data_IF_966664295388
#
_entry.id   IF_966664295388
#
_cell.length_a   1.000
_cell.length_b   1.000
_cell.length_c   1.000
_cell.angle_alpha   90.00
_cell.angle_beta   90.00
_cell.angle_gamma   90.00
#
_symmetry.space_group_name_H-M   'P 1'
#
loop_
_entity.id
_entity.type
_entity.pdbx_description
1 polymer ?
#
# COMPACT_ATOMS: atom_id res chain seq x y z
N UNK A 1 -10.24 12.28 5.60
CA UNK A 1 -9.76 11.13 6.68
C UNK A 1 -8.40 11.40 6.86
N UNK A 2 -7.75 11.45 8.23
CA UNK A 2 -6.81 11.60 8.65
C UNK A 2 -5.51 10.02 8.57
N UNK A 3 -4.66 10.07 8.48
CA UNK A 3 -3.45 8.78 8.30
C UNK A 3 -3.83 8.14 10.15
N UNK A 4 -3.78 9.36 11.23
CA UNK A 4 -4.31 8.66 12.54
C UNK A 4 -5.59 8.22 12.65
N UNK A 5 -7.10 8.56 12.06
CA UNK A 5 -8.19 8.04 11.94
C UNK A 5 -8.46 6.66 11.44
N UNK A 6 -7.21 6.55 10.53
CA UNK A 6 -7.18 5.29 9.25
C UNK A 6 -6.87 4.12 10.42
N UNK A 7 -5.46 4.31 11.29
CA UNK A 7 -5.17 3.55 11.68
C UNK A 7 -6.15 3.24 13.30
N UNK A 8 -6.49 3.98 13.58
CA UNK A 8 -7.43 3.68 14.90
C UNK A 8 -8.88 2.98 14.34
N UNK A 9 -9.27 3.07 13.19
CA UNK A 9 -10.24 2.03 12.73
C UNK A 9 -9.71 0.83 11.89
N UNK A 10 -8.09 0.71 11.70
CA UNK A 10 -7.87 -0.55 11.75
C UNK A 10 -7.38 -0.96 13.21
N UNK A 11 -7.10 -0.52 14.03
CA UNK A 11 -7.47 -0.84 15.42
C UNK A 11 -8.11 -1.78 15.84
N UNK A 12 -8.92 -1.16 15.80
CA UNK A 12 -10.88 -1.71 16.31
C UNK A 12 -11.18 -2.79 15.72
N UNK A 13 -11.00 -2.59 14.46
CA UNK A 13 -10.97 -3.89 13.76
C UNK A 13 -10.67 -5.51 13.68
N UNK A 14 -9.13 -5.13 13.95
CA UNK A 14 -8.19 -5.92 14.60
C UNK A 14 -8.81 -6.29 16.12
N UNK A 15 -9.35 -5.59 16.99
CA UNK A 15 -9.43 -5.88 18.50
C UNK A 15 -11.05 -6.62 18.49
N UNK A 16 -11.86 -6.52 17.58
CA UNK A 16 -13.35 -7.14 17.26
C UNK A 16 -12.79 -8.35 16.66
N UNK A 17 -11.86 -8.41 15.55
CA UNK A 17 -11.31 -9.66 15.33
C UNK A 17 -10.92 -10.89 15.98
N UNK A 18 -10.54 -10.28 17.23
CA UNK A 18 -9.57 -11.16 17.98
C UNK A 18 -10.61 -11.61 18.90
N UNK A 19 -11.43 -10.51 19.38
CA UNK A 19 -12.85 -11.08 20.22
C UNK A 19 -13.98 -11.99 18.96
N UNK A 20 -13.95 -11.80 18.51
CA UNK A 20 -14.57 -12.89 17.09
C UNK A 20 -13.83 -14.13 17.19
N UNK A 21 -12.59 -14.20 17.63
CA UNK A 21 -11.91 -15.87 17.62
C UNK A 21 -11.41 -15.81 15.88
N UNK A 22 -11.03 -14.77 15.23
CA UNK A 22 -10.28 -14.70 14.13
C UNK A 22 -8.44 -14.56 14.39
N UNK A 23 -8.35 -15.22 13.06
CA UNK A 23 -6.61 -14.77 13.90
C UNK A 23 -6.15 -13.23 12.89
N UNK A 24 -5.95 -12.68 13.80
CA UNK A 24 -5.41 -11.06 13.33
C UNK A 24 -3.90 -10.58 13.01
N UNK A 25 -3.52 -11.84 13.51
CA UNK A 25 -1.61 -11.60 13.21
C UNK A 25 -1.28 -11.91 12.26
N UNK A 26 -0.73 -11.40 11.54
CA UNK A 26 -0.59 -11.27 10.14
C UNK A 26 0.95 -10.73 9.58
N UNK A 27 1.41 -10.36 8.61
CA UNK A 27 2.71 -10.15 8.09
C UNK A 27 2.74 -8.25 8.52
N UNK A 28 2.30 -7.87 9.07
CA UNK A 28 1.86 -6.54 9.12
C UNK A 28 1.63 -6.15 10.40
N UNK A 29 1.17 -7.07 11.48
CA UNK A 29 0.40 -6.86 12.76
C UNK A 29 0.50 -7.86 14.08
N UNK A 30 1.67 -7.48 15.00
CA UNK A 30 2.27 -8.23 15.94
C UNK A 30 0.82 -7.66 17.36
N UNK A 31 0.60 -8.71 17.87
CA UNK A 31 -0.23 -8.42 19.22
C UNK A 31 0.52 -8.89 20.39
N UNK A 32 0.83 -7.87 21.64
CA UNK A 32 1.38 -8.31 22.37
C UNK A 32 0.02 -7.78 23.73
N UNK A 33 0.35 -8.94 24.79
CA UNK A 33 -0.53 -8.87 25.91
C UNK A 33 -0.27 -7.78 26.74
N UNK A 34 1.29 -7.27 27.05
CA UNK A 34 1.96 -6.79 27.77
C UNK A 34 2.94 -6.38 27.32
N UNK A 35 3.51 -4.70 27.55
CA UNK A 35 5.03 -4.23 27.08
C UNK A 35 6.22 -5.33 27.12
N UNK A 36 6.87 -5.65 25.99
CA UNK A 36 8.05 -6.59 26.21
C UNK A 36 9.25 -5.55 27.71
N UNK A 37 9.46 -6.57 28.24
CA UNK A 37 10.06 -6.20 29.48
C UNK A 37 11.78 -5.72 29.23
N UNK A 38 12.50 -4.68 29.61
CA UNK A 38 13.64 -4.53 29.42
C UNK A 38 14.46 -5.81 28.92
N UNK A 39 14.79 -6.85 29.69
CA UNK A 39 15.13 -7.76 29.70
C UNK A 39 15.12 -9.21 28.84
N UNK A 40 14.12 -8.57 28.21
CA UNK A 40 13.44 -9.22 26.56
C UNK A 40 14.34 -8.10 25.98
N UNK A 41 15.18 -7.47 25.68
CA UNK A 41 15.17 -6.45 24.99
C UNK A 41 15.74 -6.82 23.79
N UNK A 42 17.40 -7.85 23.66
CA UNK A 42 17.31 -8.66 22.33
C UNK A 42 15.74 -9.74 21.52
N UNK A 43 15.82 -10.37 22.33
CA UNK A 43 14.33 -10.51 22.00
C UNK A 43 13.43 -10.19 21.41
N UNK A 44 13.29 -9.22 21.53
CA UNK A 44 11.96 -7.98 21.33
C UNK A 44 12.74 -7.43 20.09
N UNK A 45 13.87 -7.04 20.27
CA UNK A 45 14.75 -6.37 18.81
C UNK A 45 14.85 -7.85 17.47
N UNK A 46 15.40 -8.36 18.04
CA UNK A 46 14.94 -10.15 17.10
C UNK A 46 13.49 -10.10 16.96
N UNK A 47 12.18 -10.52 17.36
CA UNK A 47 11.41 -10.03 17.32
C UNK A 47 11.10 -8.62 15.80
N UNK A 48 11.14 -7.71 16.29
CA UNK A 48 11.26 -6.37 15.21
C UNK A 48 11.73 -6.51 14.32
N UNK A 49 12.93 -7.00 13.98
CA UNK A 49 13.52 -7.40 13.04
C UNK A 49 12.91 -8.57 11.68
N UNK A 50 13.09 -9.29 13.02
CA UNK A 50 12.25 -10.14 11.65
C UNK A 50 10.90 -10.02 10.86
N UNK A 51 9.79 -9.36 11.87
CA UNK A 51 8.56 -8.82 11.46
C UNK A 51 9.20 -7.63 10.53
N UNK A 52 9.45 -6.83 10.47
CA UNK A 52 9.30 -5.91 8.82
C UNK A 52 10.61 -6.47 8.00
N UNK A 53 11.40 -7.37 8.50
CA UNK A 53 12.19 -7.99 7.00
C UNK A 53 11.31 -8.58 6.34
N UNK A 54 10.11 -9.68 7.29
CA UNK A 54 9.03 -9.63 6.37
C UNK A 54 8.20 -8.84 5.59
N UNK A 55 7.80 -7.88 6.29
CA UNK A 55 7.12 -6.89 5.94
C UNK A 55 7.15 -6.32 4.66
N UNK A 56 8.75 -6.49 4.13
CA UNK A 56 9.11 -6.07 2.70
C UNK A 56 8.93 -4.49 2.48
N UNK A 57 8.92 -3.56 3.28
CA UNK A 57 8.88 -2.15 3.08
C UNK A 57 7.33 -1.30 3.30
N UNK A 58 6.48 -2.45 4.21
CA UNK A 58 4.99 -2.50 4.06
C UNK A 58 5.32 -1.63 5.47
N UNK A 59 4.77 -0.84 5.99
CA UNK A 59 4.64 -0.68 7.50
C UNK A 59 4.00 -1.72 8.76
N UNK A 60 4.52 -1.81 9.78
CA UNK A 60 4.25 -2.71 10.46
C UNK A 60 3.79 -2.10 11.78
N UNK A 61 2.74 -2.93 12.67
CA UNK A 61 1.99 -2.31 13.61
C UNK A 61 2.05 -3.31 14.73
N UNK A 62 2.60 -2.94 16.06
CA UNK A 62 2.42 -3.83 17.32
C UNK A 62 1.49 -2.91 18.09
N UNK A 63 0.58 -4.23 18.84
CA UNK A 63 -0.69 -3.54 19.24
C UNK A 63 -0.52 -4.03 20.79
N UNK A 64 -0.07 -3.55 21.63
CA UNK A 64 0.42 -4.06 22.91
C UNK A 64 -1.26 -3.50 23.89
N UNK A 65 -1.60 -4.74 24.62
CA UNK A 65 -2.81 -4.72 25.54
C UNK A 65 -3.76 -5.57 25.12
N UNK A 66 -3.17 -6.18 23.67
CA UNK A 66 -4.35 -7.11 23.48
C UNK A 66 -3.59 -8.69 23.07
N UNK A 67 -4.70 -10.01 23.68
CA UNK A 67 -4.19 -11.15 23.97
C UNK A 67 -4.83 -12.33 22.78
N UNK A 68 -4.37 -12.51 21.90
CA UNK A 68 -4.67 -13.17 20.72
C UNK A 68 -5.22 -14.63 21.30
N UNK A 69 -4.39 -15.17 22.13
CA UNK A 69 -4.63 -16.66 22.56
C UNK A 69 -5.99 -16.94 23.73
N UNK A 70 -5.55 -15.71 24.42
CA UNK A 70 -6.69 -15.75 25.33
C UNK A 70 -7.89 -14.96 24.48
N UNK A 71 -7.86 -14.13 23.54
CA UNK A 71 -9.11 -13.89 22.96
C UNK A 71 -9.24 -12.22 23.49
N UNK A 72 -8.50 -11.61 24.21
CA UNK A 72 -8.79 -11.03 25.23
C UNK A 72 -8.07 -9.39 25.34
N UNK A 73 -9.10 -8.53 25.50
CA UNK A 73 -8.00 -7.03 25.93
C UNK A 73 -8.04 -6.69 27.03
N UNK A 74 -6.21 -6.69 26.89
CA UNK A 74 -6.19 -7.10 28.32
C UNK A 74 -5.72 -5.37 29.23
N UNK A 75 -5.37 -4.34 28.18
CA UNK A 75 -4.94 -3.14 28.49
C UNK A 75 -3.31 -2.92 28.19
N UNK A 76 -2.61 -1.65 28.06
CA UNK A 76 -1.21 -1.80 27.85
C UNK A 76 -1.27 -1.03 28.99
N UNK A 77 -0.30 -0.86 30.16
CA UNK A 77 -0.01 -0.27 31.13
C UNK A 77 1.11 1.27 30.30
N UNK A 78 1.18 1.80 31.00
CA UNK A 78 1.76 3.70 30.79
C UNK A 78 3.04 2.86 30.60
N UNK A 79 3.40 3.63 29.41
CA UNK A 79 4.56 3.32 28.77
C UNK A 79 5.46 4.48 28.51
N UNK A 80 6.82 4.81 28.71
CA UNK A 80 7.02 5.64 28.23
C UNK A 80 8.11 5.03 26.60
N UNK A 81 7.16 5.08 25.56
CA UNK A 81 7.33 4.05 24.18
C UNK A 81 8.98 4.73 23.69
N UNK A 82 9.14 6.40 23.92
CA UNK A 82 10.74 6.62 23.65
C UNK A 82 12.14 5.82 24.51
N UNK A 83 11.74 5.87 25.54
CA UNK A 83 12.62 5.10 27.04
C UNK A 83 12.25 3.78 26.48
N UNK A 84 11.41 3.11 26.00
CA UNK A 84 11.21 1.54 25.45
C UNK A 84 12.11 1.30 24.38
N UNK A 85 11.74 1.97 23.27
CA UNK A 85 12.64 1.59 22.19
C UNK A 85 13.87 2.32 21.62
N UNK A 86 14.46 3.03 22.27
CA UNK A 86 15.68 3.30 22.36
C UNK A 86 17.08 2.38 22.76
N UNK A 87 16.31 1.61 23.81
CA UNK A 87 17.28 0.30 24.06
C UNK A 87 17.50 -0.36 22.74
N UNK A 88 16.20 -0.90 22.27
CA UNK A 88 15.96 -1.42 21.24
C UNK A 88 17.03 -1.17 19.75
N UNK A 89 16.78 0.08 19.43
CA UNK A 89 17.37 0.45 18.35
C UNK A 89 19.29 0.42 19.08
N UNK A 90 19.53 0.02 19.54
CA UNK A 90 21.19 0.52 20.00
C UNK A 90 21.61 -1.58 19.64
N UNK A 91 20.60 -1.81 19.63
CA UNK A 91 20.75 -4.00 19.37
C UNK A 91 20.80 -3.75 17.73
N UNK A 92 20.43 -3.35 17.08
CA UNK A 92 20.84 -3.15 15.52
C UNK A 92 21.77 -2.67 15.18
N UNK A 93 22.23 -3.55 13.67
CA UNK A 93 23.88 -3.26 13.50
C UNK A 93 23.67 -1.81 12.36
N UNK A 94 24.58 -0.51 13.28
CA UNK A 94 24.79 0.31 12.77
C UNK A 94 23.48 1.21 13.24
N UNK A 95 23.30 0.84 14.43
CA UNK A 95 21.72 1.36 15.22
C UNK A 95 20.47 1.93 13.72
N UNK A 96 20.54 0.81 12.53
CA UNK A 96 19.63 1.10 11.51
C UNK A 96 18.15 0.01 12.30
N UNK A 97 17.48 0.81 12.98
CA UNK A 97 16.65 -0.38 13.54
C UNK A 97 15.09 0.71 12.18
N UNK A 98 13.72 -0.39 12.77
CA UNK A 98 12.46 0.25 11.96
C UNK A 98 12.22 1.58 12.80
N UNK A 99 12.01 2.47 11.82
CA UNK A 99 12.20 3.84 12.02
C UNK A 99 10.23 4.40 12.97
N UNK A 100 10.71 4.49 14.06
CA UNK A 100 8.80 4.96 15.32
C UNK A 100 8.47 6.02 14.18
N UNK A 101 7.36 5.72 13.54
CA UNK A 101 6.54 6.26 12.79
C UNK A 101 5.40 7.46 13.61
N UNK A 102 4.50 6.28 14.57
CA UNK A 102 3.30 6.47 15.39
C UNK A 102 3.10 6.59 16.52
N UNK A 103 2.68 6.78 17.50
CA UNK A 103 1.97 5.63 19.03
C UNK A 103 0.89 6.50 18.67
N UNK A 104 -0.20 5.67 19.61
CA UNK A 104 -1.74 6.42 19.39
C UNK A 104 -1.99 5.12 20.80
N UNK A 105 -2.44 5.98 21.81
CA UNK A 105 -3.83 5.24 22.72
C UNK A 105 -4.73 5.14 21.89
N UNK A 106 -5.40 3.69 21.80
CA UNK A 106 -6.99 3.73 21.19
C UNK A 106 -7.72 3.10 22.71
N UNK A 107 -8.64 4.16 22.91
CA UNK A 107 -9.87 3.23 24.05
C UNK A 107 -10.84 2.04 23.61
N UNK A 108 -10.59 1.09 24.78
CA UNK A 108 -11.58 -0.20 24.56
C UNK A 108 -12.46 -0.52 25.91
N UNK A 109 -13.41 0.29 25.93
CA UNK A 109 -14.76 -0.04 26.98
C UNK A 109 -13.53 0.60 27.94
N UNK A 110 -13.30 -0.15 28.84
CA UNK A 110 -12.94 0.33 30.55
C UNK A 110 -11.34 0.38 30.23
N UNK A 111 -10.87 0.41 28.93
CA UNK A 111 -9.44 -0.11 29.23
C UNK A 111 -8.85 0.30 28.11
N UNK A 112 -7.49 0.31 27.66
CA UNK A 112 -6.83 1.28 26.76
C UNK A 112 -5.35 0.43 26.32
N UNK A 113 -5.56 0.31 24.81
CA UNK A 113 -4.52 -0.47 24.01
C UNK A 113 -3.68 0.50 23.64
N UNK A 114 -1.94 -0.05 23.53
CA UNK A 114 -1.12 1.16 22.78
C UNK A 114 -0.89 0.51 21.45
N UNK A 115 -0.68 1.13 20.40
CA UNK A 115 -0.77 0.90 18.72
C UNK A 115 0.97 1.58 18.49
N UNK A 116 1.89 1.07 18.67
CA UNK A 116 2.98 1.80 18.04
C UNK A 116 3.31 1.05 16.32
N UNK A 117 3.47 1.85 15.02
CA UNK A 117 3.76 2.08 13.96
C UNK A 117 4.79 2.25 13.62
N UNK A 118 5.66 1.50 13.08
CA UNK A 118 7.12 1.29 12.23
C UNK A 118 7.56 1.51 10.88
N UNK A 119 8.10 2.25 10.58
CA UNK A 119 8.51 2.12 9.27
C UNK A 119 9.27 1.13 8.81
N UNK A 120 9.07 0.35 7.55
CA UNK A 120 10.57 -0.77 7.48
C UNK A 120 11.01 -0.79 5.71
N UNK A 121 10.93 0.69 5.28
CA UNK A 121 11.38 1.07 4.24
C UNK A 121 13.49 0.93 4.25
N UNK A 122 13.76 0.44 5.17
CA UNK A 122 15.25 0.49 5.03
C UNK A 122 15.60 -1.11 5.38
N UNK A 123 14.60 -2.04 5.26
CA UNK A 123 15.27 -3.54 5.05
C UNK A 123 16.10 -3.40 4.41
N UNK A 124 16.90 -4.07 4.61
CA UNK A 124 17.53 -5.42 5.45
C UNK A 124 17.78 -5.37 6.93
N UNK A 125 17.38 -5.49 8.05
CA UNK A 125 17.58 -5.05 9.21
C UNK A 125 18.04 -6.13 9.72
N UNK A 126 19.55 -6.00 10.57
CA UNK A 126 20.17 -6.96 10.88
C UNK A 126 20.37 -6.15 12.69
N UNK A 127 20.80 -7.33 13.26
CA UNK A 127 20.62 -7.58 14.53
C UNK A 127 22.16 -8.29 14.83
N UNK A 128 22.21 -7.70 16.69
CA UNK A 128 23.96 -7.86 16.91
C UNK A 128 23.20 -9.28 17.73
N UNK A 129 24.10 -10.25 17.67
CA UNK A 129 23.89 -11.32 18.36
C UNK A 129 24.73 -11.61 19.50
N UNK A 130 23.77 -11.53 21.05
CA UNK A 130 24.84 -12.33 22.01
C UNK A 130 25.86 -12.73 21.84
N UNK A 131 27.25 -11.92 22.80
CA UNK A 131 28.56 -13.14 22.43
C UNK A 131 27.57 -14.65 23.58
N UNK A 132 28.04 -15.44 22.49
CA UNK A 132 28.08 -17.30 23.39
C UNK A 132 29.86 -16.74 24.07
N UNK A 133 29.47 -17.83 25.44
CA UNK A 133 31.26 -17.94 26.07
C UNK A 133 31.96 -18.68 25.34
N UNK A 134 33.45 -17.96 25.44
CA UNK A 134 34.47 -18.50 24.22
C UNK A 134 34.73 -17.50 23.03
N UNK A 135 33.43 -16.95 22.78
CA UNK A 135 33.62 -15.94 21.20
C UNK A 135 33.33 -14.46 21.82
N UNK A 136 34.19 -13.81 21.16
CA UNK A 136 34.36 -12.36 21.51
C UNK A 136 34.09 -11.40 20.28
N UNK A 137 33.66 -12.55 19.05
CA UNK A 137 33.91 -11.63 17.92
C UNK A 137 32.13 -11.40 18.05
N UNK A 138 31.89 -9.98 17.18
CA UNK A 138 30.76 -9.53 17.18
C UNK A 138 29.77 -10.45 16.00
N UNK A 139 28.66 -10.80 16.00
CA UNK A 139 27.61 -12.11 15.89
C UNK A 139 26.87 -11.09 15.19
N UNK A 140 26.60 -11.37 13.78
CA UNK A 140 25.14 -10.65 12.81
C UNK A 140 24.25 -11.73 12.89
N UNK A 141 22.77 -11.41 12.94
CA UNK A 141 21.91 -12.12 11.82
C UNK A 141 20.80 -11.25 11.61
N UNK A 142 20.32 -11.67 9.98
CA UNK A 142 19.53 -10.95 9.70
C UNK A 142 17.62 -11.79 10.01
N UNK A 143 16.89 -11.40 10.98
CA UNK A 143 16.08 -11.94 11.62
C UNK A 143 14.97 -11.89 10.37
N UNK A 144 14.14 -13.08 10.40
CA UNK A 144 13.52 -13.22 9.44
C UNK A 144 11.71 -14.33 10.45
N UNK A 145 10.38 -13.66 9.75
CA UNK A 145 9.41 -13.94 10.41
C UNK A 145 8.92 -14.80 9.13
N UNK A 146 8.32 -16.17 9.57
CA UNK A 146 7.78 -17.08 9.11
C UNK A 146 6.83 -17.49 9.92
N UNK A 147 5.44 -17.48 9.83
CA UNK A 147 4.52 -17.49 10.66
C UNK A 147 4.27 -17.00 11.61
N UNK A 148 4.39 -17.57 12.78
CA UNK A 148 4.24 -16.66 14.49
C UNK A 148 5.81 -17.00 14.74
N UNK A 149 7.26 -17.48 14.18
CA UNK A 149 8.58 -17.89 14.24
C UNK A 149 9.26 -16.58 13.80
N UNK A 150 10.24 -16.35 14.46
CA UNK A 150 11.59 -15.29 14.10
C UNK A 150 12.65 -16.63 14.01
N UNK A 151 12.98 -16.61 12.52
CA UNK A 151 14.40 -17.43 12.15
C UNK A 151 15.24 -16.42 12.06
N UNK A 152 16.79 -17.00 11.54
CA UNK A 152 17.80 -16.32 10.82
C UNK A 152 17.17 -16.59 9.44
N UNK A 153 17.40 -15.40 8.62
CA UNK A 153 17.18 -15.46 7.44
C UNK A 153 17.60 -16.46 6.32
N UNK A 154 16.97 -17.33 5.63
CA UNK A 154 17.87 -18.52 4.73
C UNK A 154 18.16 -16.95 3.50
N UNK A 155 18.95 -17.88 2.54
CA UNK A 155 19.67 -17.41 1.35
C UNK A 155 17.82 -17.00 0.23
N UNK A 156 16.94 -17.54 0.32
CA UNK A 156 15.76 -17.06 -0.38
C UNK A 156 14.86 -16.40 0.36
N UNK A 157 15.21 -15.94 1.75
CA UNK A 157 14.80 -14.95 2.55
C UNK A 157 15.44 -13.43 2.55
N UNK A 158 16.75 -13.59 2.23
CA UNK A 158 17.41 -12.63 1.48
C UNK A 158 16.93 -11.72 0.70
N UNK A 159 17.17 -12.92 -0.70
CA UNK A 159 16.34 -12.90 -1.62
C UNK A 159 15.17 -11.97 -1.68
N UNK A 160 14.17 -12.56 -0.85
CA UNK A 160 12.51 -11.81 -1.07
C UNK A 160 13.06 -10.23 -0.50
N UNK A 161 13.46 -10.22 0.43
CA UNK A 161 13.91 -8.81 1.74
C UNK A 161 14.56 -7.47 0.53
N UNK A 162 15.64 -8.69 -0.31
CA UNK A 162 16.60 -7.44 -1.43
C UNK A 162 15.87 -7.22 -2.66
N UNK A 163 14.68 -7.88 -3.19
CA UNK A 163 14.22 -7.75 -4.09
C UNK A 163 13.05 -6.53 -3.89
N UNK A 164 13.38 -5.27 -4.68
CA UNK A 164 12.37 -4.41 -4.50
C UNK A 164 11.09 -4.87 -4.40
N UNK A 165 10.58 -4.25 -3.45
CA UNK A 165 8.74 -3.94 -3.50
C UNK A 165 8.82 -3.03 -4.01
N UNK A 166 7.96 -3.33 -5.24
CA UNK A 166 7.19 -1.91 -6.20
C UNK A 166 5.72 -2.00 -5.82
N UNK A 167 5.44 -1.33 -4.96
CA UNK A 167 4.38 -0.96 -4.43
C UNK A 167 3.69 -0.29 -6.18
N UNK A 168 2.45 -0.37 -5.87
CA UNK A 168 1.58 0.16 -6.99
C UNK A 168 1.32 1.20 -5.96
N UNK A 169 1.83 2.49 -7.64
CA UNK A 169 1.15 3.55 -7.40
C UNK A 169 -0.06 3.93 -6.93
N UNK A 170 -0.20 5.26 -6.14
CA UNK A 170 -1.63 5.97 -5.43
C UNK A 170 -1.91 5.82 -6.67
N UNK A 171 -3.30 5.96 -7.12
CA UNK A 171 -3.98 6.73 -8.79
C UNK A 171 -5.21 7.25 -8.16
N UNK A 172 -5.31 8.55 -8.59
CA UNK A 172 -6.82 9.07 -8.22
C UNK A 172 -6.85 10.03 -9.54
N UNK A 173 -8.28 9.08 -9.79
CA UNK A 173 -8.76 9.80 -11.03
C UNK A 173 -9.33 11.38 -10.76
N UNK A 174 -9.44 11.83 -12.08
CA UNK A 174 -9.48 13.58 -11.67
C UNK A 174 -10.81 13.91 -12.63
N UNK A 175 -10.78 13.77 -13.74
CA UNK A 175 -11.48 13.83 -14.83
C UNK A 175 -11.99 13.13 -15.63
N UNK A 176 -13.01 12.63 -16.75
CA UNK A 176 -13.41 11.71 -17.85
C UNK A 176 -13.84 13.27 -18.70
N UNK A 177 -13.27 12.85 -19.91
CA UNK A 177 -13.97 13.65 -21.04
C UNK A 177 -14.35 12.83 -21.91
N UNK A 178 -15.91 12.99 -22.57
CA UNK A 178 -16.10 12.19 -24.36
C UNK A 178 -16.43 13.64 -25.03
N UNK A 179 -15.32 13.35 -25.96
CA UNK A 179 -15.54 14.07 -27.39
C UNK A 179 -16.39 13.14 -28.49
N UNK A 180 -17.49 13.36 -28.81
CA UNK A 180 -18.04 13.19 -29.96
C UNK A 180 -18.12 13.84 -31.28
N UNK A 181 -16.96 13.98 -32.00
CA UNK A 181 -16.76 14.78 -32.99
C UNK A 181 -17.46 14.55 -33.98
N UNK A 182 -17.80 13.27 -34.79
CA UNK A 182 -18.86 12.94 -35.46
C UNK A 182 -19.19 11.80 -35.18
N UNK A 183 -19.98 11.06 -34.63
CA UNK A 183 -20.95 9.98 -34.38
C UNK A 183 -20.22 8.68 -34.82
N UNK A 184 -18.72 8.63 -35.50
CA UNK A 184 -18.25 7.15 -36.14
C UNK A 184 -17.02 7.15 -35.11
N UNK A 185 -16.41 8.15 -34.50
CA UNK A 185 -15.22 8.19 -33.88
C UNK A 185 -15.50 9.25 -31.68
N UNK A 186 -15.83 8.15 -31.04
CA UNK A 186 -15.36 8.50 -29.62
C UNK A 186 -13.68 8.87 -29.23
N UNK A 187 -13.60 9.63 -28.99
CA UNK A 187 -12.15 9.91 -27.90
C UNK A 187 -12.54 10.24 -26.85
N UNK A 188 -12.37 9.53 -26.11
CA UNK A 188 -12.00 9.38 -24.71
C UNK A 188 -10.61 10.30 -23.64
N UNK A 189 -10.73 10.94 -22.74
CA UNK A 189 -9.83 11.58 -21.85
C UNK A 189 -10.03 10.61 -20.87
N UNK A 190 -9.11 10.44 -20.23
CA UNK A 190 -8.56 10.39 -18.97
C UNK A 190 -8.06 11.45 -17.84
N UNK A 191 -7.83 11.73 -17.12
CA UNK A 191 -7.27 12.76 -16.63
C UNK A 191 -7.20 11.99 -15.16
N UNK A 192 -5.88 11.84 -14.63
CA UNK A 192 -5.37 11.19 -13.50
C UNK A 192 -3.92 11.77 -12.72
N UNK A 193 -4.03 11.55 -11.30
CA UNK A 193 -2.95 11.83 -10.38
C UNK A 193 -2.17 10.67 -10.06
N UNK A 194 -1.15 10.14 -10.11
CA UNK A 194 -0.01 9.47 -10.12
C UNK A 194 0.67 9.55 -8.98
N UNK A 195 0.99 8.66 -7.69
CA UNK A 195 2.41 8.88 -6.86
C UNK A 195 2.38 8.14 -6.51
N UNK A 196 3.80 7.71 -6.73
CA UNK A 196 4.94 6.46 -6.18
C UNK A 196 4.77 6.31 -4.79
N UNK A 197 4.37 5.53 -4.38
CA UNK A 197 4.62 4.90 -2.61
C UNK A 197 5.46 4.36 -2.60
N UNK A 198 5.72 5.13 -1.02
CA UNK A 198 7.40 5.56 -0.62
C UNK A 198 8.55 5.85 -1.83
N UNK A 199 9.91 5.59 -1.58
CA UNK A 199 11.04 6.28 -2.49
C UNK A 199 11.33 5.35 -3.85
N UNK A 200 10.38 4.53 -4.69
CA UNK A 200 10.43 4.08 -5.12
C UNK A 200 9.86 5.26 -6.69
N UNK A 201 9.68 4.85 -7.72
CA UNK A 201 9.97 5.38 -8.95
C UNK A 201 8.19 4.46 -9.86
N UNK A 202 7.30 5.22 -10.20
CA UNK A 202 6.28 4.32 -10.85
C UNK A 202 6.63 4.71 -12.65
N UNK A 203 7.22 3.16 -13.14
CA UNK A 203 6.94 3.22 -14.48
C UNK A 203 5.68 2.65 -15.09
N UNK A 204 5.12 3.81 -15.95
CA UNK A 204 3.67 3.53 -16.77
C UNK A 204 3.96 3.22 -18.07
N UNK A 205 4.21 1.63 -18.95
CA UNK A 205 4.07 1.86 -20.07
C UNK A 205 2.76 2.02 -20.89
N UNK A 206 3.06 2.93 -21.93
CA UNK A 206 1.72 3.17 -22.68
C UNK A 206 1.48 2.32 -23.63
N UNK A 207 2.05 0.80 -23.57
CA UNK A 207 1.54 -0.24 -24.26
C UNK A 207 0.97 -1.44 -23.80
N UNK A 208 0.95 -1.31 -22.14
CA UNK A 208 0.21 -1.48 -21.09
C UNK A 208 -1.04 -1.08 -20.28
N UNK A 209 -1.14 -0.14 -21.20
CA UNK A 209 -2.63 0.67 -20.72
C UNK A 209 -3.72 0.42 -21.30
N UNK A 210 -4.88 0.28 -20.90
CA UNK A 210 -6.05 0.44 -21.89
C UNK A 210 -7.07 1.42 -21.40
N UNK A 211 -7.78 1.52 -21.93
CA UNK A 211 -9.57 1.93 -22.03
C UNK A 211 -10.00 0.99 -22.73
N UNK A 212 -11.49 0.70 -21.85
CA UNK A 212 -12.62 -0.28 -22.20
C UNK A 212 -13.49 0.34 -21.84
N UNK A 213 -14.82 0.88 -23.00
CA UNK A 213 -15.89 1.60 -23.05
C UNK A 213 -17.07 0.55 -23.26
N UNK A 214 -18.09 0.17 -22.41
CA UNK A 214 -19.29 -0.53 -22.37
C UNK A 214 -20.66 0.33 -22.36
N UNK A 215 -21.90 0.53 -22.93
CA UNK A 215 -23.02 1.01 -23.08
C UNK A 215 -24.23 -0.04 -22.30
N UNK A 216 -23.99 -0.96 -21.83
CA UNK A 216 -24.67 -2.05 -21.71
C UNK A 216 -23.76 -2.82 -20.40
N UNK A 217 -24.25 -2.46 -19.49
CA UNK A 217 -23.90 -3.19 -18.09
C UNK A 217 -23.56 -4.78 -18.34
N UNK A 218 -24.11 -5.72 -19.15
CA UNK A 218 -23.81 -6.74 -19.38
C UNK A 218 -23.38 -7.39 -20.60
N UNK A 219 -22.67 -6.26 -21.41
CA UNK A 219 -21.84 -6.10 -22.88
C UNK A 219 -20.90 -6.09 -22.38
N UNK A 220 -19.72 -6.83 -23.76
CA UNK A 220 -18.39 -6.86 -23.33
C UNK A 220 -18.19 -5.61 -23.33
N UNK A 221 -16.69 -5.02 -23.34
CA UNK A 221 -16.04 -3.90 -23.38
C UNK A 221 -15.62 -3.78 -24.42
N UNK A 222 -15.96 -2.15 -25.42
CA UNK A 222 -15.30 -2.47 -26.52
C UNK A 222 -13.63 -1.71 -25.81
N UNK A 223 -12.65 -1.62 -26.87
CA UNK A 223 -11.11 -1.28 -26.47
C UNK A 223 -11.23 0.15 -27.36
N UNK A 224 -10.42 1.26 -26.74
CA UNK A 224 -9.79 2.02 -27.23
C UNK A 224 -8.98 1.18 -28.57
N UNK A 225 -8.89 1.71 -29.97
CA UNK A 225 -7.43 1.33 -30.79
C UNK A 225 -6.39 2.42 -30.48
N UNK A 226 -6.38 3.26 -30.36
CA UNK A 226 -5.06 4.45 -30.01
C UNK A 226 -5.21 4.70 -28.86
N UNK A 227 -4.09 4.47 -27.79
CA UNK A 227 -3.79 4.98 -26.71
C UNK A 227 -2.38 5.62 -26.43
N UNK A 228 -2.87 7.11 -25.87
CA UNK A 228 -1.92 7.93 -25.52
C UNK A 228 -1.91 8.50 -24.30
N UNK A 229 -0.41 8.53 -23.57
CA UNK A 229 -0.21 8.29 -22.57
C UNK A 229 0.37 9.90 -22.61
N UNK A 230 0.10 10.78 -21.91
CA UNK A 230 0.78 12.13 -21.79
C UNK A 230 0.87 12.68 -20.25
N UNK A 231 2.38 13.40 -20.17
CA UNK A 231 2.09 14.33 -19.00
C UNK A 231 1.08 15.33 -19.36
N UNK A 232 0.51 16.07 -18.22
CA UNK A 232 -0.21 17.51 -17.91
C UNK A 232 0.45 18.36 -16.96
N UNK A 233 0.89 17.91 -15.97
CA UNK A 233 1.58 18.57 -15.36
C UNK A 233 2.63 17.68 -14.00
N UNK A 234 3.80 18.07 -13.47
CA UNK A 234 3.87 17.93 -12.44
C UNK A 234 5.93 17.52 -12.60
N UNK A 235 6.81 18.00 -11.59
CA UNK A 235 8.49 18.42 -11.66
C UNK A 235 8.64 17.09 -11.38
N UNK A 236 7.97 15.85 -10.90
CA UNK A 236 8.52 14.60 -11.18
C UNK A 236 8.52 14.04 -12.50
N UNK A 237 8.05 14.47 -13.37
CA UNK A 237 8.03 13.46 -14.56
C UNK A 237 9.47 13.17 -15.49
N UNK A 238 9.69 12.18 -15.99
CA UNK A 238 10.97 11.88 -16.94
C UNK A 238 10.96 11.66 -17.96
N UNK A 239 10.79 12.24 -19.25
CA UNK A 239 10.79 11.69 -20.36
C UNK A 239 11.53 11.29 -20.74
N UNK A 240 11.70 9.42 -20.57
CA UNK A 240 12.72 8.97 -21.41
C UNK A 240 12.41 8.63 -23.28
N UNK A 241 13.07 8.99 -24.29
CA UNK A 241 12.84 8.45 -25.55
C UNK A 241 11.76 7.12 -25.56
N UNK A 242 11.57 6.92 -25.02
CA UNK A 242 10.58 5.06 -25.02
C UNK A 242 9.00 5.51 -24.76
N UNK A 243 8.41 4.64 -25.40
CA UNK A 243 6.94 4.51 -25.11
C UNK A 243 6.61 4.59 -23.87
N UNK A 244 6.84 5.09 -22.48
CA UNK A 244 6.21 4.81 -21.28
C UNK A 244 6.73 6.21 -20.31
N UNK A 245 6.16 6.28 -18.99
CA UNK A 245 6.09 7.35 -18.40
C UNK A 245 6.83 7.06 -17.17
N UNK A 246 7.80 7.73 -16.94
CA UNK A 246 8.57 7.33 -15.27
C UNK A 246 8.07 9.07 -14.50
N UNK A 247 7.32 8.27 -13.53
CA UNK A 247 6.93 9.20 -12.38
C UNK A 247 7.35 9.46 -10.99
N UNK A 248 8.19 9.99 -10.91
CA UNK A 248 9.47 9.77 -9.52
C UNK A 248 8.38 10.43 -8.15
N UNK A 249 7.61 11.76 -8.66
CA UNK A 249 6.98 11.90 -7.67
C UNK A 249 5.35 12.43 -7.92
N UNK A 250 4.79 12.96 -7.08
CA UNK A 250 3.29 12.82 -7.38
C UNK A 250 2.82 13.70 -8.75
N UNK A 251 2.24 13.20 -9.65
CA UNK A 251 2.13 13.87 -11.03
C UNK A 251 0.84 13.99 -12.02
N UNK A 252 0.23 14.75 -12.14
CA UNK A 252 -1.14 14.76 -13.40
C UNK A 252 -0.64 14.13 -14.42
N UNK A 253 -1.40 12.94 -14.97
CA UNK A 253 -1.10 12.16 -16.21
C UNK A 253 -2.70 12.22 -16.91
N UNK A 254 -2.28 12.26 -18.49
CA UNK A 254 -3.56 11.69 -19.18
C UNK A 254 -3.99 10.34 -20.22
N UNK A 255 -4.69 9.89 -19.85
CA UNK A 255 -4.70 9.08 -20.84
C UNK A 255 -6.08 9.26 -21.75
N UNK A 256 -5.30 9.36 -23.15
CA UNK A 256 -6.46 9.39 -24.27
C UNK A 256 -6.58 7.87 -25.40
N UNK A 257 -8.15 7.80 -25.07
CA UNK A 257 -7.89 6.70 -26.01
C UNK A 257 -9.32 7.01 -27.13
N UNK A 258 -9.00 6.54 -28.21
CA UNK A 258 -10.35 6.74 -29.97
C UNK A 258 -11.04 5.06 -29.47
N UNK A 259 -11.91 5.39 -30.03
CA UNK A 259 -13.27 3.95 -29.70
C UNK A 259 -13.44 4.36 -31.42
N UNK A 260 -13.98 3.30 -31.98
CA UNK A 260 -14.10 3.24 -33.03
C UNK A 260 -15.67 2.56 -32.75
N UNK A 261 -16.93 3.10 -32.40
CA UNK A 261 -17.82 2.42 -31.91
C UNK A 261 -19.00 2.82 -33.00
N UNK A 262 -19.93 1.98 -33.27
CA UNK A 262 -21.54 2.14 -34.29
C UNK A 262 -22.03 3.07 -34.07
N UNK A 263 -22.61 4.05 -35.12
CA UNK A 263 -22.91 5.47 -34.54
C UNK A 263 -24.39 5.89 -33.65
N UNK A 264 -24.78 4.76 -33.15
CA UNK A 264 -25.90 4.58 -32.14
C UNK A 264 -25.38 5.51 -30.99
N UNK A 265 -26.51 6.62 -31.33
CA UNK A 265 -26.06 8.09 -30.05
C UNK A 265 -26.26 7.39 -28.45
N UNK A 266 -24.71 7.08 -28.32
CA UNK A 266 -24.25 7.26 -26.85
C UNK A 266 -25.17 8.17 -25.61
N UNK A 267 -25.44 9.54 -26.22
CA UNK A 267 -26.66 10.37 -25.46
C UNK A 267 -28.13 9.83 -24.79
N UNK A 268 -27.48 9.80 -23.85
CA UNK A 268 -28.42 9.65 -22.48
C UNK A 268 -29.02 8.17 -22.04
N UNK A 269 -27.31 7.43 -22.56
CA UNK A 269 -27.30 6.05 -21.85
C UNK A 269 -26.13 6.31 -20.57
N UNK A 270 -26.27 5.83 -19.91
CA UNK A 270 -25.12 5.04 -18.71
C UNK A 270 -24.34 4.22 -19.54
N UNK A 271 -22.95 4.63 -19.19
CA UNK A 271 -21.67 4.39 -19.81
C UNK A 271 -20.96 3.47 -18.86
N UNK A 272 -19.97 2.42 -19.02
CA UNK A 272 -19.01 1.99 -17.89
C UNK A 272 -17.77 2.53 -18.69
N UNK A 273 -17.06 2.56 -17.83
CA UNK A 273 -15.60 2.87 -18.29
C UNK A 273 -14.60 2.07 -17.43
N UNK A 274 -13.84 1.05 -18.32
CA UNK A 274 -12.95 0.56 -17.60
C UNK A 274 -11.29 0.86 -18.24
N UNK A 275 -10.54 1.78 -16.93
CA UNK A 275 -9.43 1.78 -17.37
C UNK A 275 -8.58 1.18 -16.69
N UNK A 276 -7.52 0.63 -17.39
CA UNK A 276 -6.07 -0.35 -16.80
C UNK A 276 -4.78 0.78 -17.01
N UNK A 277 -3.88 0.65 -16.18
CA UNK A 277 -2.71 1.38 -16.17
C UNK A 277 -1.75 0.05 -15.67
N UNK A 278 -0.94 -0.11 -16.85
CA UNK A 278 -0.41 -1.31 -16.67
C UNK A 278 1.31 -0.58 -15.77
N UNK A 279 1.81 -1.49 -14.91
CA UNK A 279 3.23 -0.77 -14.43
C UNK A 279 4.51 -1.73 -15.00
N UNK A 280 5.16 -1.67 -14.74
CA UNK A 280 6.39 -2.40 -14.93
C UNK A 280 6.72 -3.12 -13.92
N UNK A 281 6.17 -3.40 -12.53
CA UNK A 281 6.09 -3.86 -11.61
C UNK A 281 5.32 -5.02 -12.22
N UNK A 282 6.22 -5.98 -11.63
CA UNK A 282 4.86 -7.62 -12.18
C UNK A 282 4.03 -7.63 -11.69
N UNK A 283 3.15 -8.02 -12.48
CA UNK A 283 1.64 -7.74 -12.12
C UNK A 283 0.76 -7.12 -11.68
N UNK A 284 1.29 -6.02 -11.81
CA UNK A 284 0.70 -4.70 -11.05
C UNK A 284 -0.46 -4.02 -12.23
N UNK A 285 -1.07 -4.21 -11.95
CA UNK A 285 -1.82 -3.37 -12.84
C UNK A 285 -3.10 -2.42 -12.06
N UNK A 286 -3.75 -1.22 -12.12
CA UNK A 286 -4.21 -0.27 -11.36
C UNK A 286 -5.37 0.03 -12.36
N UNK A 287 -6.60 -1.12 -12.08
CA UNK A 287 -7.80 -1.24 -12.77
C UNK A 287 -8.69 -0.38 -11.83
N UNK A 288 -9.95 0.51 -12.74
CA UNK A 288 -10.71 0.51 -12.09
C UNK A 288 -11.86 1.32 -13.41
N UNK A 289 -13.11 0.35 -12.61
CA UNK A 289 -14.33 1.10 -13.65
C UNK A 289 -15.54 2.10 -12.69
N UNK A 290 -15.97 2.66 -13.87
CA UNK A 290 -16.63 3.82 -13.66
C UNK A 290 -17.88 4.29 -14.36
N UNK A 291 -18.99 4.50 -13.66
CA UNK A 291 -20.27 4.58 -14.14
C UNK A 291 -20.21 5.90 -14.93
N UNK A 292 -20.83 6.49 -15.83
CA UNK A 292 -20.50 7.94 -16.87
C UNK A 292 -22.34 8.15 -16.70
N UNK A 293 -22.66 9.26 -16.26
CA UNK A 293 -24.34 9.66 -16.48
C UNK A 293 -23.75 10.83 -17.18
N UNK A 294 -25.19 10.89 -18.38
CA UNK A 294 -24.68 12.18 -19.54
C UNK A 294 -25.53 13.24 -18.36
N UNK A 295 -24.63 15.03 -18.68
CA UNK A 295 -25.25 16.07 -17.98
C UNK A 295 -25.46 16.26 -19.24
N UNK A 296 -26.93 17.65 -18.99
CA UNK A 296 -27.98 18.25 -19.97
C UNK A 296 -26.95 19.53 -20.37
N UNK A 297 -25.79 19.83 -19.72
CA UNK A 297 -25.09 20.83 -20.61
C UNK A 297 -23.37 20.67 -20.75
N UNK A 298 -23.30 20.59 -22.46
CA UNK A 298 -21.96 20.12 -22.53
C UNK A 298 -20.95 18.96 -22.30
N UNK A 299 -21.18 17.80 -22.91
CA UNK A 299 -20.26 16.52 -23.34
C UNK A 299 -19.56 16.37 -21.65
N UNK A 300 -20.17 16.53 -20.60
CA UNK A 300 -19.96 16.24 -19.01
C UNK A 300 -20.72 15.01 -18.49
N UNK A 301 -19.72 14.16 -18.18
CA UNK A 301 -19.95 13.12 -17.44
C UNK A 301 -19.88 13.03 -15.82
N UNK A 302 -20.71 13.45 -15.82
CA UNK A 302 -20.41 12.97 -13.59
C UNK A 302 -19.90 11.39 -13.79
N UNK A 303 -18.91 11.69 -12.60
CA UNK A 303 -18.43 10.39 -12.01
C UNK A 303 -19.45 9.91 -10.95
N UNK A 304 -19.72 8.36 -11.00
CA UNK A 304 -19.85 7.73 -9.83
C UNK A 304 -18.98 6.56 -9.47
N UNK A 305 -18.02 6.66 -8.19
CA UNK A 305 -17.44 5.75 -7.77
C UNK A 305 -18.09 4.60 -7.60
N UNK A 306 -17.62 3.01 -8.25
CA UNK A 306 -18.32 1.90 -7.83
C UNK A 306 -18.14 1.75 -6.46
N UNK A 307 -18.59 1.18 -5.20
CA UNK A 307 -18.18 1.46 -4.16
C UNK A 307 -17.97 -0.64 -4.03
N UNK A 308 -18.08 -1.18 -4.75
CA UNK A 308 -17.41 -2.61 -4.88
C UNK A 308 -16.10 -2.81 -4.98
N UNK A 309 -15.35 -1.66 -5.36
CA UNK A 309 -13.72 -2.05 -5.94
C UNK A 309 -13.16 -0.64 -5.41
N UNK A 310 -12.90 -1.19 -3.95
CA UNK A 310 -12.29 -0.05 -3.32
C UNK A 310 -10.55 0.87 -3.58
#
# INVERSE_FOLDING_TARGET
MTNRTKLELRVHRIIDGVIAKRQMEDRNVELKSEWPRPEDSYRTARQLAGHANAARGEPIIWIIGVNERNRSVCGAATCDVAGWYLPLRKLFDGEVAPDLMETLVVPHENTSVVVVQFDTGRAPYVTKVPPQEGCNCPRFEVPYRSGNSTNPARREDLLRILEPMIMAPGVDFLTVGINDDNLSRIEVTVAMYVAPVGAGKAVIPTHRCALGLRADLDGPYTYARDIRLRDEFGEGISHPQTPHLIVNSGARIRLDGVFALDPKPLRGRELQLAVTLGLVAPETAVNSTHRLTPDDRRYSWEWVKDPLNP
#
